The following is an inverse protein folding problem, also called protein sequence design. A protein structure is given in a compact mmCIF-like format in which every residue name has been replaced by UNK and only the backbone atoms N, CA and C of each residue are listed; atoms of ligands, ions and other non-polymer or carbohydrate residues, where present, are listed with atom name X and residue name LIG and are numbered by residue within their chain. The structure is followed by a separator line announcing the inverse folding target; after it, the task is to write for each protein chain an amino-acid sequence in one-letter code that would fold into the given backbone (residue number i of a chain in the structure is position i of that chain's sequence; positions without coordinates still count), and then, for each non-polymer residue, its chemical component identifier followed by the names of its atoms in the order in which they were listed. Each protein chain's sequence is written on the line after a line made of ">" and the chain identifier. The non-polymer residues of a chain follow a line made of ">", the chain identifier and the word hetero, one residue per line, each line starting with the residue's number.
data_IF_820271689934
#
_entry.id   IF_820271689934
#
_cell.length_a   1.000
_cell.length_b   1.000
_cell.length_c   1.000
_cell.angle_alpha   90.00
_cell.angle_beta   90.00
_cell.angle_gamma   90.00
#
_symmetry.space_group_name_H-M   'P 1'
#
loop_
_entity.id
_entity.type
_entity.pdbx_description
1 polymer ?
#
# COMPACT_ATOMS: atom_id res chain seq x y z
N UNK A 1 -34.48 81.66 -3.44
CA UNK A 1 -34.56 80.16 -4.14
C UNK A 1 -32.96 79.80 -4.16
N UNK A 2 -32.65 78.94 -3.47
CA UNK A 2 -31.29 78.44 -3.36
C UNK A 2 -31.36 77.05 -4.31
N UNK A 3 -30.51 77.04 -5.67
CA UNK A 3 -30.20 75.59 -6.53
C UNK A 3 -29.53 74.58 -5.35
N UNK A 4 -29.47 73.62 -5.11
CA UNK A 4 -28.23 72.62 -4.81
C UNK A 4 -28.03 71.33 -6.15
N UNK A 5 -26.67 72.05 -6.06
CA UNK A 5 -26.40 71.00 -7.57
C UNK A 5 -25.84 69.49 -6.75
N UNK A 6 -26.50 68.56 -7.19
CA UNK A 6 -26.04 67.41 -6.32
C UNK A 6 -24.62 66.26 -7.70
N UNK A 7 -23.92 66.51 -6.98
CA UNK A 7 -22.35 65.67 -7.40
C UNK A 7 -22.36 64.35 -7.43
N UNK A 8 -22.82 63.77 -8.10
CA UNK A 8 -22.52 62.19 -7.95
C UNK A 8 -20.92 61.74 -8.35
N UNK A 9 -20.85 61.04 -7.51
CA UNK A 9 -19.34 60.45 -7.36
C UNK A 9 -19.95 58.75 -7.43
N UNK A 10 -18.76 58.92 -9.04
CA UNK A 10 -19.31 57.87 -9.40
C UNK A 10 -18.02 56.96 -8.73
N UNK A 11 -18.20 56.02 -7.59
CA UNK A 11 -16.65 55.57 -7.40
C UNK A 11 -16.60 53.75 -8.97
N UNK A 12 -15.30 54.28 -9.47
CA UNK A 12 -15.10 52.74 -10.36
C UNK A 12 -14.60 51.97 -9.38
N UNK A 13 -15.09 51.46 -8.69
CA UNK A 13 -14.63 49.73 -8.70
C UNK A 13 -13.86 48.99 -9.44
N UNK A 14 -12.64 49.31 -9.43
CA UNK A 14 -11.98 47.75 -10.61
C UNK A 14 -11.87 46.82 -9.98
N UNK A 15 -12.44 45.91 -10.33
CA UNK A 15 -12.44 44.32 -10.36
C UNK A 15 -11.27 43.94 -10.86
N UNK A 16 -10.27 44.23 -9.89
CA UNK A 16 -8.92 43.27 -10.09
C UNK A 16 -9.53 41.93 -10.61
N UNK A 17 -8.58 41.25 -11.37
CA UNK A 17 -8.98 40.15 -11.20
C UNK A 17 -8.37 39.40 -10.33
N UNK A 18 -8.82 38.25 -9.61
CA UNK A 18 -8.27 37.33 -8.51
C UNK A 18 -7.74 35.95 -9.17
N UNK A 19 -6.77 36.37 -9.69
CA UNK A 19 -5.43 34.65 -10.29
C UNK A 19 -5.70 34.29 -8.81
N UNK A 20 -6.66 33.45 -8.91
CA UNK A 20 -5.95 32.32 -8.07
C UNK A 20 -5.23 31.27 -8.81
N UNK A 21 -4.06 31.27 -8.35
CA UNK A 21 -2.94 30.16 -9.20
C UNK A 21 -3.47 28.84 -8.35
N UNK A 22 -4.30 27.84 -9.70
CA UNK A 22 -4.91 26.86 -9.59
C UNK A 22 -3.47 25.64 -9.26
N UNK A 23 -3.31 25.62 -7.70
CA UNK A 23 -2.54 24.51 -7.32
C UNK A 23 -2.40 23.54 -7.98
N UNK A 24 -1.71 23.22 -8.99
CA UNK A 24 -1.12 22.01 -9.79
C UNK A 24 -1.03 20.68 -9.06
N UNK A 25 -1.72 19.60 -8.62
CA UNK A 25 -1.75 18.60 -8.16
C UNK A 25 -0.85 18.13 -8.32
N UNK A 26 0.90 17.59 -6.99
CA UNK A 26 1.64 17.07 -7.13
C UNK A 26 1.78 15.75 -8.07
N UNK A 27 2.54 16.26 -9.53
CA UNK A 27 2.93 14.72 -10.16
C UNK A 27 4.00 13.81 -9.54
N UNK A 28 3.53 12.27 -9.68
CA UNK A 28 4.42 11.59 -9.41
C UNK A 28 5.46 11.42 -10.59
N UNK A 29 6.41 12.34 -9.91
CA UNK A 29 7.97 11.43 -10.87
C UNK A 29 8.61 10.34 -10.88
N UNK A 30 9.10 9.88 -11.72
CA UNK A 30 10.42 9.15 -11.84
C UNK A 30 11.27 8.83 -10.28
N UNK A 31 11.80 10.25 -10.08
CA UNK A 31 12.58 10.71 -8.69
C UNK A 31 11.64 9.94 -7.86
N UNK A 32 10.14 10.95 -7.71
CA UNK A 32 9.85 10.65 -6.27
C UNK A 32 9.41 8.93 -6.36
N UNK A 33 9.13 8.47 -7.47
CA UNK A 33 8.86 7.14 -7.02
C UNK A 33 9.88 5.96 -6.59
N UNK A 34 11.15 6.31 -7.51
CA UNK A 34 11.93 5.93 -6.47
C UNK A 34 12.11 5.67 -5.23
N UNK A 35 12.01 7.14 -4.51
CA UNK A 35 12.54 7.37 -3.54
C UNK A 35 11.23 7.09 -2.34
N UNK A 36 10.14 7.00 -2.41
CA UNK A 36 9.27 6.19 -2.21
C UNK A 36 8.93 4.51 -2.69
N UNK A 37 9.72 3.94 -3.02
CA UNK A 37 9.80 2.75 -3.10
C UNK A 37 11.23 2.16 -1.86
N UNK A 38 12.01 3.05 -1.97
CA UNK A 38 13.05 2.80 -1.05
C UNK A 38 12.47 2.44 0.53
N UNK A 39 11.29 3.04 0.54
CA UNK A 39 10.44 2.90 2.06
C UNK A 39 10.35 1.17 2.23
N UNK A 40 9.45 1.03 1.44
CA UNK A 40 9.09 -0.78 1.57
C UNK A 40 10.51 -1.74 1.49
N UNK A 41 11.57 -1.46 0.06
CA UNK A 41 13.09 -1.91 0.14
C UNK A 41 13.62 -1.79 1.37
N UNK A 42 13.49 -0.86 2.41
CA UNK A 42 14.44 -0.93 3.06
C UNK A 42 14.16 -1.84 4.93
N UNK A 43 12.35 -2.20 4.08
CA UNK A 43 11.79 -2.84 5.47
C UNK A 43 11.13 -4.30 5.27
N UNK A 44 10.67 -4.50 4.06
CA UNK A 44 9.65 -5.33 3.61
C UNK A 44 10.26 -6.88 3.60
N UNK A 45 11.76 -7.27 4.00
CA UNK A 45 12.67 -8.48 4.33
C UNK A 45 13.25 -8.41 5.78
N UNK A 46 13.22 -7.58 6.53
CA UNK A 46 13.59 -7.11 7.59
C UNK A 46 12.60 -7.81 8.56
N UNK A 47 12.91 -8.73 9.43
CA UNK A 47 12.39 -9.37 10.45
C UNK A 47 12.17 -8.53 11.74
N UNK A 48 13.04 -8.08 12.28
CA UNK A 48 13.02 -7.25 13.09
C UNK A 48 13.51 -5.94 12.67
N UNK A 49 13.03 -4.77 13.78
CA UNK A 49 11.83 -5.05 15.52
C UNK A 49 10.76 -5.65 14.45
N UNK A 50 9.48 -6.09 15.22
CA UNK A 50 8.38 -6.47 14.82
C UNK A 50 7.71 -6.81 15.61
N UNK A 51 6.24 -6.46 15.65
CA UNK A 51 5.09 -6.01 16.52
C UNK A 51 4.01 -7.41 16.10
N UNK A 52 4.50 -8.32 16.16
CA UNK A 52 3.20 -10.04 15.91
C UNK A 52 2.18 -9.54 16.66
N UNK A 53 0.95 -9.58 16.22
CA UNK A 53 -0.20 -9.52 16.48
C UNK A 53 -0.71 -10.73 16.91
N UNK A 54 0.13 -11.81 16.64
CA UNK A 54 -0.33 -12.99 17.14
C UNK A 54 -0.58 -13.52 18.27
N UNK A 55 -1.73 -14.02 18.81
CA UNK A 55 -2.15 -14.61 20.34
C UNK A 55 -1.31 -16.03 20.47
N UNK A 56 -0.28 -16.22 21.52
CA UNK A 56 0.26 -16.78 21.83
C UNK A 56 -1.08 -17.73 22.80
N UNK A 57 -1.25 -18.93 22.08
CA UNK A 57 -2.34 -19.85 23.01
C UNK A 57 -1.13 -21.43 23.67
N UNK A 58 0.04 -21.83 22.90
CA UNK A 58 0.68 -22.06 24.40
C UNK A 58 2.20 -21.95 23.67
N UNK A 59 2.97 -23.13 24.55
CA UNK A 59 4.64 -23.09 24.42
C UNK A 59 5.48 -23.14 22.77
N UNK A 60 4.40 -24.04 21.98
CA UNK A 60 5.04 -24.54 20.49
C UNK A 60 4.60 -22.93 19.77
N UNK A 61 3.57 -22.43 19.93
CA UNK A 61 3.46 -20.94 19.30
C UNK A 61 4.24 -20.26 19.34
N UNK A 62 4.76 -19.91 20.55
CA UNK A 62 5.79 -18.89 21.33
C UNK A 62 6.78 -18.66 21.04
N UNK A 63 7.40 -19.98 20.08
CA UNK A 63 8.87 -20.50 19.53
C UNK A 63 8.68 -20.34 18.21
N UNK A 64 7.33 -19.91 17.86
CA UNK A 64 6.96 -19.23 15.96
C UNK A 64 7.99 -17.86 16.12
N UNK A 65 8.89 -17.47 14.96
CA UNK A 65 9.62 -16.28 14.64
C UNK A 65 8.33 -15.67 13.53
N UNK A 66 8.56 -14.32 13.23
CA UNK A 66 7.64 -13.59 12.69
C UNK A 66 7.14 -14.19 11.09
N UNK A 67 8.71 -14.61 10.58
CA UNK A 67 8.54 -15.30 9.33
C UNK A 67 8.20 -16.36 8.77
N UNK A 68 8.31 -17.50 10.30
CA UNK A 68 7.44 -18.26 10.17
C UNK A 68 5.91 -18.32 10.57
N UNK A 69 5.53 -17.43 11.27
CA UNK A 69 4.35 -17.32 10.87
C UNK A 69 3.54 -16.46 9.73
N UNK A 70 4.06 -15.81 8.91
CA UNK A 70 3.90 -14.83 7.58
C UNK A 70 4.92 -14.86 7.09
N UNK A 71 5.25 -15.78 6.37
CA UNK A 71 6.20 -15.72 5.44
C UNK A 71 6.60 -14.92 3.75
N UNK A 72 5.40 -14.12 3.82
CA UNK A 72 5.24 -12.92 2.82
C UNK A 72 5.60 -11.53 3.76
N UNK A 73 4.74 -11.81 4.96
CA UNK A 73 4.05 -10.14 5.20
C UNK A 73 5.05 -10.44 6.93
N UNK A 74 5.75 -10.57 6.80
CA UNK A 74 7.00 -10.71 8.36
C UNK A 74 7.60 -9.22 8.79
N UNK A 75 8.24 -8.33 7.33
CA UNK A 75 8.54 -7.21 7.30
C UNK A 75 7.93 -5.89 7.35
N UNK A 76 8.07 -4.99 7.84
CA UNK A 76 8.29 -3.37 7.78
C UNK A 76 6.98 -3.28 9.48
N UNK A 77 7.86 -3.57 10.48
CA UNK A 77 7.65 -4.10 11.66
C UNK A 77 6.16 -4.33 12.05
N UNK A 78 5.13 -4.75 11.17
CA UNK A 78 4.24 -5.60 11.66
C UNK A 78 3.16 -5.91 10.05
N UNK A 79 2.40 -6.77 10.28
CA UNK A 79 1.54 -7.58 8.83
C UNK A 79 0.74 -6.32 8.16
N UNK A 80 -0.20 -5.57 8.46
CA UNK A 80 -0.48 -4.72 7.49
C UNK A 80 0.32 -3.84 7.15
N UNK A 81 1.23 -3.55 7.66
CA UNK A 81 2.59 -2.25 6.80
C UNK A 81 3.48 -3.02 6.28
N UNK A 82 3.69 -4.43 6.33
CA UNK A 82 3.79 -5.27 5.12
C UNK A 82 3.27 -5.06 3.98
N UNK A 83 2.06 -5.35 3.90
CA UNK A 83 1.20 -5.43 3.06
C UNK A 83 1.33 -4.34 2.35
N UNK A 84 1.15 -3.26 3.14
CA UNK A 84 1.21 -1.25 2.51
C UNK A 84 2.37 -1.28 1.68
N UNK A 85 3.77 -2.31 2.03
CA UNK A 85 5.25 -1.93 0.98
C UNK A 85 4.58 -2.69 0.17
N UNK A 86 4.22 -4.13 0.29
CA UNK A 86 3.44 -4.78 -0.60
C UNK A 86 3.22 -4.04 -2.13
N UNK A 87 1.96 -3.52 -1.78
CA UNK A 87 1.23 -2.79 -2.57
C UNK A 87 1.67 -2.10 -3.03
N UNK A 88 2.81 -0.43 -2.14
CA UNK A 88 3.37 0.68 -2.82
C UNK A 88 4.10 -0.25 -4.03
N UNK A 89 5.05 -1.11 -4.10
CA UNK A 89 5.89 -1.76 -4.99
C UNK A 89 5.38 -2.48 -6.44
N UNK A 90 4.22 -3.06 -5.96
CA UNK A 90 3.25 -3.21 -7.24
C UNK A 90 2.61 -1.78 -7.96
N UNK A 91 2.28 -0.92 -7.13
CA UNK A 91 1.51 -0.11 -7.70
C UNK A 91 2.65 0.96 -8.36
N UNK A 92 3.19 0.94 -8.06
CA UNK A 92 4.66 2.04 -8.55
C UNK A 92 5.55 1.12 -10.17
N UNK A 93 5.13 -0.24 -10.20
CA UNK A 93 5.44 -0.76 -10.99
C UNK A 93 4.70 -0.74 -12.18
N UNK A 94 3.09 -0.62 -11.74
CA UNK A 94 1.57 -0.49 -12.71
C UNK A 94 2.25 0.56 -13.74
N UNK A 95 1.94 1.48 -12.37
CA UNK A 95 1.92 3.23 -12.46
C UNK A 95 3.36 3.32 -13.46
N UNK A 96 4.47 3.56 -13.55
CA UNK A 96 5.82 3.65 -13.64
C UNK A 96 6.52 2.39 -14.52
N UNK A 97 6.05 1.87 -15.69
CA UNK A 97 6.95 1.21 -16.23
C UNK A 97 8.43 0.89 -16.52
N UNK A 98 8.69 2.64 -16.72
CA UNK A 98 10.09 3.15 -16.55
C UNK A 98 11.14 3.22 -15.45
N UNK A 99 10.30 3.03 -14.32
CA UNK A 99 11.06 2.89 -12.58
C UNK A 99 12.28 2.43 -13.57
N UNK A 100 13.11 3.24 -12.94
CA UNK A 100 14.78 2.83 -12.43
C UNK A 100 15.28 1.69 -12.42
N UNK A 101 14.51 1.63 -10.58
CA UNK A 101 15.05 0.12 -9.95
C UNK A 101 13.65 -0.80 -9.99
N UNK A 102 12.94 -0.98 -11.12
CA UNK A 102 12.12 -2.12 -11.28
C UNK A 102 12.31 -3.23 -11.44
N UNK A 103 13.43 -3.63 -11.56
CA UNK A 103 14.18 -4.95 -11.77
C UNK A 103 14.43 -5.60 -10.25
N UNK A 104 14.93 -4.43 -9.35
CA UNK A 104 14.95 -5.31 -8.03
C UNK A 104 13.85 -5.14 -6.80
N UNK A 105 12.65 -4.43 -7.79
CA UNK A 105 11.80 -4.68 -7.39
C UNK A 105 10.94 -5.77 -7.70
N UNK A 106 11.12 -5.87 -8.89
CA UNK A 106 10.28 -7.42 -9.14
C UNK A 106 11.27 -8.90 -8.81
N UNK A 107 12.62 -8.70 -8.52
CA UNK A 107 13.22 -9.84 -7.85
C UNK A 107 12.89 -9.87 -6.32
N UNK A 108 12.26 -8.80 -5.82
CA UNK A 108 11.99 -9.22 -4.28
C UNK A 108 10.24 -9.78 -4.57
N UNK A 109 9.89 -9.11 -5.38
CA UNK A 109 7.97 -9.12 -5.32
C UNK A 109 7.96 -11.21 -5.37
N UNK A 110 9.12 -11.46 -6.67
CA UNK A 110 9.26 -12.81 -7.08
C UNK A 110 9.59 -13.97 -6.19
N UNK A 111 10.10 -13.26 -5.11
CA UNK A 111 10.46 -14.11 -3.59
C UNK A 111 9.58 -13.98 -3.08
N UNK A 112 8.71 -12.73 -2.94
CA UNK A 112 7.67 -12.68 -1.67
C UNK A 112 6.42 -13.70 -2.49
N UNK A 113 5.69 -13.51 -3.55
CA UNK A 113 4.98 -13.80 -3.92
C UNK A 113 4.69 -15.27 -4.78
N UNK A 114 5.65 -16.47 -3.92
CA UNK A 114 5.76 -17.77 -4.07
C UNK A 114 4.46 -18.44 -3.68
N UNK A 115 3.58 -18.97 -4.73
CA UNK A 115 3.07 -20.18 -4.37
C UNK A 115 2.93 -20.59 -2.99
N UNK A 116 3.95 -21.24 -2.45
CA UNK A 116 4.55 -21.83 -0.97
C UNK A 116 4.10 -21.11 -0.12
N UNK A 117 4.55 -19.67 -0.66
CA UNK A 117 4.50 -18.66 1.05
C UNK A 117 3.57 -18.52 1.10
N UNK A 118 2.56 -18.02 0.08
CA UNK A 118 1.31 -17.11 0.17
C UNK A 118 0.39 -18.66 0.98
N UNK A 119 0.37 -20.22 0.10
CA UNK A 119 0.22 -21.19 1.22
C UNK A 119 0.24 -21.01 2.35
N UNK A 120 1.17 -20.88 3.15
CA UNK A 120 1.71 -20.44 4.33
C UNK A 120 0.52 -19.62 5.13
N UNK A 121 0.64 -18.36 4.63
CA UNK A 121 -0.25 -17.38 4.69
C UNK A 121 -1.25 -18.04 4.97
N UNK A 122 -2.44 -18.41 3.99
CA UNK A 122 -3.44 -19.12 3.98
C UNK A 122 -3.85 -19.43 5.25
N UNK A 123 -3.13 -20.82 4.85
CA UNK A 123 -3.06 -21.74 6.56
C UNK A 123 -3.01 -21.04 7.88
N UNK A 124 -2.68 -19.90 8.18
CA UNK A 124 -2.37 -19.30 9.59
C UNK A 124 -3.57 -19.01 10.32
N UNK A 125 -4.48 -19.07 9.14
CA UNK A 125 -6.34 -18.42 9.86
C UNK A 125 -7.00 -19.61 9.47
N UNK A 126 -6.48 -21.00 9.96
CA UNK A 126 -7.11 -22.07 9.95
C UNK A 126 -6.63 -22.90 10.97
N UNK A 127 -4.70 -22.63 10.85
CA UNK A 127 -4.07 -23.15 11.90
C UNK A 127 -3.84 -22.65 13.37
N UNK A 128 -4.37 -21.76 13.75
CA UNK A 128 -4.40 -21.39 15.09
C UNK A 128 -5.90 -20.64 15.12
N UNK A 129 -5.78 -20.88 16.58
CA UNK A 129 -7.91 -20.63 16.97
C UNK A 129 -8.16 -19.45 17.23
N UNK A 130 -6.72 -18.58 17.46
CA UNK A 130 -7.13 -16.86 17.84
C UNK A 130 -7.14 -16.39 16.60
N UNK A 131 -6.76 -16.97 15.15
CA UNK A 131 -6.30 -16.44 14.20
C UNK A 131 -7.62 -15.60 13.46
N UNK A 132 -8.30 -16.19 13.25
CA UNK A 132 -9.59 -15.60 13.02
C UNK A 132 -10.56 -14.13 12.94
N UNK A 133 -9.50 -13.79 13.72
CA UNK A 133 -9.71 -12.19 14.19
C UNK A 133 -8.54 -11.17 13.54
N UNK A 134 -7.24 -12.02 13.17
CA UNK A 134 -5.91 -11.17 13.14
C UNK A 134 -6.14 -9.88 11.90
N UNK A 135 -5.81 -9.29 11.92
CA UNK A 135 -5.60 -7.95 11.19
C UNK A 135 -7.15 -7.65 10.87
N UNK A 136 -8.27 -7.97 11.46
CA UNK A 136 -9.34 -7.87 11.06
C UNK A 136 -9.64 -6.18 11.05
N UNK A 137 -10.67 -5.29 10.78
CA UNK A 137 -10.62 -5.21 9.30
C UNK A 137 -9.33 -4.56 8.41
N UNK A 138 -8.54 -3.84 8.70
CA UNK A 138 -7.83 -3.03 8.43
C UNK A 138 -6.66 -4.06 7.45
N UNK A 139 -5.95 -4.63 8.16
CA UNK A 139 -5.09 -5.45 7.51
C UNK A 139 -5.67 -6.10 6.19
N UNK A 140 -6.60 -6.81 6.40
CA UNK A 140 -7.33 -7.67 5.40
C UNK A 140 -8.05 -6.62 4.13
N UNK A 141 -8.24 -5.00 4.58
CA UNK A 141 -8.73 -4.26 3.46
C UNK A 141 -7.74 -3.97 2.38
N UNK A 142 -6.40 -4.03 3.25
CA UNK A 142 -5.17 -3.80 2.49
C UNK A 142 -5.05 -4.97 1.70
N UNK A 143 -4.73 -5.80 1.95
CA UNK A 143 -4.36 -7.14 1.11
C UNK A 143 -5.68 -7.63 -0.13
N UNK A 144 -6.86 -6.92 0.20
CA UNK A 144 -7.30 -7.18 -0.68
C UNK A 144 -7.28 -5.77 -1.97
N UNK A 145 -7.00 -5.10 -1.19
CA UNK A 145 -6.28 -3.43 -2.22
C UNK A 145 -5.04 -4.10 -2.63
N UNK A 146 -4.06 -5.14 -2.35
CA UNK A 146 -3.44 -5.18 -3.11
C UNK A 146 -3.37 -6.72 -4.12
N UNK A 147 -4.37 -7.20 -3.70
CA UNK A 147 -4.61 -8.31 -5.39
C UNK A 147 -5.79 -7.25 -6.54
N UNK A 148 -6.48 -6.48 -5.87
CA UNK A 148 -7.02 -5.24 -6.40
C UNK A 148 -5.93 -4.97 -7.64
N UNK A 149 -5.17 -4.24 -7.05
CA UNK A 149 -3.60 -3.91 -7.63
C UNK A 149 -3.15 -4.59 -8.86
N UNK A 150 -3.22 -5.96 -8.34
CA UNK A 150 -2.76 -7.30 -9.62
C UNK A 150 -3.45 -7.47 -10.50
N UNK A 151 -4.85 -7.21 -10.29
CA UNK A 151 -6.01 -7.73 -11.04
C UNK A 151 -6.14 -6.85 -12.31
N UNK A 152 -5.58 -5.49 -11.86
CA UNK A 152 -5.62 -4.26 -12.70
C UNK A 152 -4.41 -4.18 -13.59
N UNK A 153 -3.65 -4.86 -13.16
CA UNK A 153 -1.80 -4.91 -13.89
C UNK A 153 -2.27 -5.92 -14.96
N UNK A 154 -2.39 -5.41 -16.59
CA UNK A 154 -2.51 -6.57 -17.81
C UNK A 154 -0.75 -6.79 -17.54
N UNK A 155 -0.16 -7.49 -16.70
CA UNK A 155 1.51 -7.78 -17.34
C UNK A 155 1.40 -9.49 -16.68
N UNK A 156 1.97 -10.56 -17.37
CA UNK A 156 2.12 -12.34 -16.81
C UNK A 156 2.58 -12.15 -15.73
N UNK A 157 3.28 -11.29 -15.09
CA UNK A 157 4.19 -11.48 -13.22
C UNK A 157 2.56 -11.23 -12.51
N UNK A 158 1.89 -10.12 -12.98
CA UNK A 158 0.84 -9.75 -12.20
C UNK A 158 0.28 -10.75 -12.16
N UNK A 159 -0.09 -11.32 -13.12
CA UNK A 159 -1.24 -12.86 -13.25
C UNK A 159 -0.86 -14.00 -12.77
N UNK A 160 0.58 -13.96 -12.72
CA UNK A 160 1.02 -14.78 -11.82
C UNK A 160 0.82 -14.79 -10.03
N UNK A 161 1.50 -13.81 -9.98
CA UNK A 161 1.40 -12.93 -8.25
C UNK A 161 -0.16 -13.16 -7.58
N UNK A 162 -1.21 -12.57 -8.35
CA UNK A 162 -2.82 -13.08 -8.29
C UNK A 162 -3.14 -13.93 -8.11
N UNK A 163 -3.00 -15.03 -9.28
CA UNK A 163 -3.18 -16.55 -9.23
C UNK A 163 -2.55 -17.25 -7.84
N UNK A 164 -1.35 -16.49 -7.38
CA UNK A 164 -0.64 -17.29 -5.94
C UNK A 164 -1.29 -17.09 -4.90
N UNK A 165 -1.73 -15.44 -4.87
CA UNK A 165 -2.45 -14.74 -3.53
C UNK A 165 -3.99 -15.48 -3.07
N UNK A 166 -4.54 -16.19 -4.35
CA UNK A 166 -5.94 -16.59 -4.47
C UNK A 166 -6.06 -17.54 -3.42
N UNK A 167 -5.11 -18.24 -2.49
CA UNK A 167 -5.75 -19.13 -1.55
C UNK A 167 -5.62 -18.17 0.12
N UNK A 168 -4.88 -16.94 -0.54
CA UNK A 168 -5.24 -16.21 0.95
C UNK A 168 -6.59 -14.88 0.55
N UNK A 169 -6.48 -14.72 -0.57
CA UNK A 169 -7.92 -13.86 -0.32
C UNK A 169 -9.26 -14.52 -0.41
N UNK A 170 -8.93 -15.51 -0.95
CA UNK A 170 -10.60 -16.77 -1.59
C UNK A 170 -11.22 -16.79 0.39
N UNK A 171 -10.34 -17.14 1.62
CA UNK A 171 -10.23 -16.99 2.94
C UNK A 171 -10.97 -15.71 3.40
N UNK A 172 -10.80 -14.71 2.71
CA UNK A 172 -11.17 -13.37 3.35
C UNK A 172 -12.66 -13.35 3.05
N UNK A 173 -13.14 -13.85 1.94
CA UNK A 173 -14.71 -13.27 1.39
C UNK A 173 -15.53 -14.35 1.76
#
# INVERSE_FOLDING_TARGET
>A
MKKYSLSILFCLLTLLPLHTAAHEAPRLTDEIAVRLSELPLGCIEQEYPNKTAHIINNEQEAKLTPGQLHPVFYGCFDWHSSVHGHWMLVRLLRTRPTLPNRETIIDILNQSFTKSKLLVEAEYFTRFESAASFERTYGWAWLLKLDEELMKWNDPLARQWHENMQPLTDWLE
#
